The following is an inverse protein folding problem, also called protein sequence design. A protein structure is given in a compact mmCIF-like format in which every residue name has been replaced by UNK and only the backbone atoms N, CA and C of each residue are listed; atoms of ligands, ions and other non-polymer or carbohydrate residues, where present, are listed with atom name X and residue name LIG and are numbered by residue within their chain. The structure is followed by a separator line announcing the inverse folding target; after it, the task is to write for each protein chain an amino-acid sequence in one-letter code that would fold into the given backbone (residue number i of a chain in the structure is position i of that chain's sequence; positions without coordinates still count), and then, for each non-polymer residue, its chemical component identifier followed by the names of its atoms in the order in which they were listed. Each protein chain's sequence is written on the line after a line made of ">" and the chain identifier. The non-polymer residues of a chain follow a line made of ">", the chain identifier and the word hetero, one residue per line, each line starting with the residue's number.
data_IF_357124804447
#
_entry.id   IF_357124804447
#
_cell.length_a   1.000
_cell.length_b   1.000
_cell.length_c   1.000
_cell.angle_alpha   90.00
_cell.angle_beta   90.00
_cell.angle_gamma   90.00
#
_symmetry.space_group_name_H-M   'P 1'
#
loop_
_entity.id
_entity.type
_entity.pdbx_description
1 polymer ?
#
# COMPACT_ATOMS: atom_id res chain seq x y z
N UNK A 1 -13.06 -2.13 -27.96
CA UNK A 1 -12.55 -1.13 -27.34
C UNK A 1 -13.35 -0.30 -26.84
N UNK A 2 -14.01 -0.09 -25.39
CA UNK A 2 -15.10 0.78 -25.15
C UNK A 2 -14.16 2.14 -24.50
N UNK A 3 -14.48 2.83 -25.15
CA UNK A 3 -14.51 4.43 -24.46
C UNK A 3 -14.46 4.69 -23.20
N UNK A 4 -13.55 5.13 -22.57
CA UNK A 4 -13.40 5.80 -20.79
C UNK A 4 -15.22 6.28 -20.45
N UNK A 5 -15.45 7.05 -21.56
CA UNK A 5 -16.31 8.04 -21.34
C UNK A 5 -17.72 6.92 -21.56
N UNK A 6 -17.79 5.98 -21.68
CA UNK A 6 -19.11 5.49 -21.69
C UNK A 6 -19.18 4.71 -20.34
N UNK A 7 -18.75 4.67 -19.25
CA UNK A 7 -18.17 3.58 -18.15
C UNK A 7 -17.90 4.81 -16.95
N UNK A 8 -17.32 5.90 -17.15
CA UNK A 8 -17.61 6.97 -16.00
C UNK A 8 -18.35 8.15 -16.29
N UNK A 9 -19.25 8.31 -16.74
CA UNK A 9 -20.65 9.36 -16.85
C UNK A 9 -21.36 9.17 -16.27
N UNK A 10 -21.74 7.97 -15.60
CA UNK A 10 -23.30 7.84 -15.09
C UNK A 10 -23.00 6.61 -13.70
N UNK A 11 -22.19 5.68 -13.47
CA UNK A 11 -21.84 4.16 -13.03
C UNK A 11 -21.36 4.61 -11.73
N UNK A 12 -20.54 5.21 -11.23
CA UNK A 12 -19.60 5.82 -10.07
C UNK A 12 -20.21 5.98 -9.02
N UNK A 13 -21.66 6.94 -9.12
CA UNK A 13 -22.10 7.73 -8.36
C UNK A 13 -23.75 6.67 -8.01
N UNK A 14 -24.38 5.75 -8.72
CA UNK A 14 -25.61 5.45 -9.13
C UNK A 14 -25.35 3.84 -9.46
N UNK A 15 -24.36 3.09 -9.63
CA UNK A 15 -24.53 1.87 -9.63
C UNK A 15 -23.21 1.19 -8.79
N UNK A 16 -23.92 0.28 -7.52
CA UNK A 16 -23.02 -0.14 -6.90
C UNK A 16 -21.39 -0.88 -6.78
N UNK A 17 -20.81 -0.54 -7.78
CA UNK A 17 -19.67 -0.78 -8.54
C UNK A 17 -18.29 -0.91 -8.00
N UNK A 18 -17.41 -1.33 -7.72
CA UNK A 18 -16.30 -0.67 -6.70
C UNK A 18 -15.10 -1.66 -7.96
N UNK A 19 -14.59 -0.93 -8.69
CA UNK A 19 -13.26 -1.30 -9.48
C UNK A 19 -12.30 -1.51 -8.89
N UNK A 20 -11.42 -2.94 -8.92
CA UNK A 20 -10.28 -2.92 -8.15
C UNK A 20 -9.26 -2.41 -8.41
N UNK A 21 -9.24 -2.17 -10.07
CA UNK A 21 -8.27 -0.93 -10.69
C UNK A 21 -8.82 -0.21 -11.51
N UNK A 22 -9.07 0.86 -11.92
CA UNK A 22 -9.72 2.21 -12.68
C UNK A 22 -8.96 1.32 -14.25
N UNK A 23 -9.96 1.03 -14.76
CA UNK A 23 -10.08 0.98 -16.53
C UNK A 23 -9.66 1.69 -17.45
N UNK A 24 -8.68 1.50 -17.81
CA UNK A 24 -7.73 2.29 -18.72
C UNK A 24 -8.26 1.95 -20.56
N UNK A 25 -7.65 2.65 -21.29
CA UNK A 25 -8.29 2.35 -22.33
C UNK A 25 -7.37 0.84 -23.43
N UNK A 26 -6.38 1.00 -22.61
CA UNK A 26 -5.40 -0.34 -22.86
C UNK A 26 -5.26 -1.45 -21.74
N UNK A 27 -6.38 -1.52 -20.80
CA UNK A 27 -6.38 -2.02 -19.58
C UNK A 27 -7.28 -3.26 -20.35
N UNK A 28 -7.28 -4.68 -20.87
CA UNK A 28 -7.78 -5.30 -20.95
C UNK A 28 -7.28 -7.05 -20.38
N UNK A 29 -7.79 -7.89 -19.39
CA UNK A 29 -9.59 -7.54 -18.36
C UNK A 29 -9.04 -6.48 -17.83
N UNK A 30 -10.28 -5.87 -17.35
CA UNK A 30 -10.55 -5.27 -15.86
C UNK A 30 -11.54 -6.03 -14.80
N UNK A 31 -11.52 -5.93 -13.90
CA UNK A 31 -12.11 -6.51 -12.47
C UNK A 31 -12.71 -5.89 -11.87
N UNK A 32 -14.01 -5.72 -11.52
CA UNK A 32 -14.60 -4.94 -10.76
C UNK A 32 -16.41 -5.80 -10.36
N UNK A 33 -16.00 -5.57 -8.46
CA UNK A 33 -17.20 -6.07 -7.79
C UNK A 33 -18.63 -5.57 -8.02
N UNK A 34 -19.84 -5.91 -8.40
CA UNK A 34 -20.72 -5.21 -8.75
C UNK A 34 -22.04 -5.60 -7.81
N UNK A 35 -22.58 -4.73 -7.34
CA UNK A 35 -24.05 -4.93 -6.61
C UNK A 35 -25.14 -6.14 -6.82
N UNK A 36 -25.37 -6.96 -5.97
CA UNK A 36 -26.45 -7.82 -6.13
C UNK A 36 -27.76 -7.53 -7.41
N UNK A 37 -27.99 -6.04 -7.53
CA UNK A 37 -28.76 -5.66 -8.23
C UNK A 37 -28.93 -6.25 -9.40
N UNK A 38 -27.72 -6.44 -10.07
CA UNK A 38 -27.38 -6.45 -11.28
C UNK A 38 -27.54 -5.58 -12.37
N UNK A 39 -27.49 -4.29 -11.82
CA UNK A 39 -28.00 -3.24 -13.00
C UNK A 39 -26.71 -2.98 -14.14
N UNK A 40 -25.57 -2.88 -13.09
CA UNK A 40 -24.40 -2.91 -14.13
C UNK A 40 -24.14 -3.72 -15.18
N UNK A 41 -24.54 -4.94 -14.37
CA UNK A 41 -24.43 -6.62 -16.01
C UNK A 41 -25.45 -6.04 -16.89
N UNK A 42 -26.58 -5.31 -16.92
CA UNK A 42 -27.51 -4.94 -17.81
C UNK A 42 -26.97 -4.31 -18.36
N UNK A 43 -26.24 -2.94 -18.13
CA UNK A 43 -25.35 -2.12 -18.72
C UNK A 43 -24.57 -2.34 -20.00
N UNK A 44 -24.02 -3.62 -19.03
CA UNK A 44 -22.99 -4.23 -19.96
C UNK A 44 -23.36 -4.80 -21.07
N UNK A 45 -24.50 -5.77 -20.86
CA UNK A 45 -24.98 -6.48 -22.20
C UNK A 45 -26.05 -5.35 -22.94
N UNK A 46 -26.66 -4.26 -22.59
CA UNK A 46 -26.89 -3.49 -23.82
C UNK A 46 -26.13 -2.60 -24.21
N UNK A 47 -24.26 -2.86 -23.98
CA UNK A 47 -23.60 -1.63 -24.63
C UNK A 47 -22.82 -2.90 -25.94
N UNK A 48 -23.37 -4.08 -25.71
CA UNK A 48 -22.48 -5.45 -26.34
C UNK A 48 -21.23 -5.35 -25.63
N UNK A 49 -21.02 -5.48 -24.43
CA UNK A 49 -19.38 -5.75 -23.72
C UNK A 49 -19.43 -6.47 -22.94
N UNK A 50 -18.55 -7.47 -23.61
CA UNK A 50 -18.67 -8.89 -23.16
C UNK A 50 -17.85 -8.88 -21.76
N UNK A 51 -18.38 -9.61 -20.96
CA UNK A 51 -18.15 -10.42 -19.57
C UNK A 51 -18.00 -11.39 -19.25
N UNK A 52 -17.12 -11.58 -18.09
CA UNK A 52 -17.23 -13.04 -17.15
C UNK A 52 -17.48 -13.11 -15.98
N UNK A 53 -18.47 -14.11 -15.39
CA UNK A 53 -18.44 -13.82 -13.55
C UNK A 53 -17.48 -14.84 -12.97
N UNK A 54 -16.64 -14.01 -12.63
CA UNK A 54 -15.24 -15.23 -12.10
C UNK A 54 -15.87 -15.24 -10.47
N UNK A 55 -16.46 -14.99 -9.83
CA UNK A 55 -17.02 -14.91 -8.60
C UNK A 55 -18.38 -14.44 -8.32
N UNK A 56 -19.38 -15.89 -8.01
CA UNK A 56 -20.88 -15.60 -8.25
C UNK A 56 -20.77 -14.93 -6.81
N UNK A 57 -20.52 -15.36 -5.89
CA UNK A 57 -20.47 -14.97 -4.31
C UNK A 57 -19.25 -14.40 -3.70
N UNK A 58 -19.18 -13.20 -3.80
CA UNK A 58 -17.88 -12.57 -2.94
C UNK A 58 -18.25 -12.43 -1.32
N UNK A 59 -18.98 -12.61 -0.98
CA UNK A 59 -19.09 -12.72 0.87
C UNK A 59 -18.34 -14.00 0.99
N UNK A 60 -18.66 -15.36 0.15
CA UNK A 60 -17.66 -16.86 0.53
C UNK A 60 -16.08 -16.17 0.57
N UNK A 61 -15.78 -15.20 -0.74
CA UNK A 61 -14.21 -15.08 -0.12
C UNK A 61 -14.37 -14.41 0.88
N UNK A 62 -14.87 -13.45 1.43
CA UNK A 62 -14.50 -12.73 2.98
C UNK A 62 -14.32 -13.87 3.95
N UNK A 63 -15.47 -14.92 4.02
CA UNK A 63 -15.66 -15.74 4.82
C UNK A 63 -14.70 -16.76 4.77
N UNK A 64 -14.15 -17.10 3.45
CA UNK A 64 -13.01 -17.87 3.86
C UNK A 64 -11.96 -17.39 4.07
N UNK A 65 -11.42 -15.59 3.82
CA UNK A 65 -10.24 -15.70 4.35
C UNK A 65 -10.51 -15.77 5.83
N UNK A 66 -11.47 -14.77 6.21
CA UNK A 66 -11.72 -14.79 7.60
C UNK A 66 -11.59 -16.41 8.39
N UNK A 67 -12.06 -17.54 8.09
CA UNK A 67 -12.10 -18.64 8.75
C UNK A 67 -10.50 -18.86 8.41
N UNK A 68 -9.81 -18.88 7.71
CA UNK A 68 -8.37 -19.11 7.27
C UNK A 68 -7.96 -18.32 8.44
N UNK A 69 -7.86 -16.87 8.40
CA UNK A 69 -6.97 -16.20 9.67
C UNK A 69 -7.60 -16.63 11.31
N UNK A 70 -8.90 -16.82 11.37
CA UNK A 70 -9.25 -17.46 12.43
C UNK A 70 -8.50 -18.89 12.68
N UNK A 71 -8.41 -19.66 11.81
CA UNK A 71 -8.06 -21.42 11.91
C UNK A 71 -6.37 -20.71 12.46
N UNK A 72 -5.87 -19.90 11.78
CA UNK A 72 -4.17 -19.80 12.14
C UNK A 72 -4.56 -19.43 13.68
N UNK A 73 -5.03 -18.63 14.18
CA UNK A 73 -5.36 -18.44 15.78
C UNK A 73 -5.05 -19.51 16.70
N UNK A 74 -4.77 -20.95 16.29
CA UNK A 74 -4.66 -22.00 17.35
C UNK A 74 -2.99 -22.04 17.53
N UNK A 75 -2.28 -20.57 17.23
CA UNK A 75 -1.17 -20.07 17.99
C UNK A 75 -1.51 -19.05 18.52
N UNK A 76 -1.74 -19.05 19.91
CA UNK A 76 -1.97 -17.99 20.66
C UNK A 76 -0.46 -16.94 20.63
N UNK A 77 -0.98 -16.00 19.76
CA UNK A 77 -0.07 -14.31 19.85
C UNK A 77 0.20 -14.32 18.56
N UNK A 78 0.83 -13.08 17.92
CA UNK A 78 1.41 -12.40 17.13
C UNK A 78 1.83 -13.27 15.83
N UNK A 79 1.54 -13.37 14.60
CA UNK A 79 1.91 -14.49 13.55
C UNK A 79 2.31 -13.53 12.18
N UNK A 80 3.63 -13.21 11.83
CA UNK A 80 4.27 -12.44 10.85
C UNK A 80 4.04 -13.58 9.27
N UNK A 81 3.86 -14.89 9.54
CA UNK A 81 4.01 -15.91 8.51
C UNK A 81 2.03 -15.63 8.04
N UNK A 82 1.54 -16.18 8.41
CA UNK A 82 0.33 -16.94 8.14
C UNK A 82 -1.22 -15.98 8.86
N UNK A 83 -1.16 -14.89 9.63
CA UNK A 83 -2.11 -14.11 10.03
C UNK A 83 -1.67 -12.92 9.46
N UNK A 84 -3.08 -11.94 9.26
CA UNK A 84 -3.48 -10.95 8.95
C UNK A 84 -3.80 -10.32 10.60
N UNK A 85 -2.95 -9.50 11.30
CA UNK A 85 -3.07 -9.61 12.19
C UNK A 85 -3.99 -7.58 13.14
N UNK A 86 -4.41 -7.96 13.80
CA UNK A 86 -5.01 -6.62 14.04
C UNK A 86 -4.26 -5.28 14.37
N UNK A 87 -4.89 -3.98 14.19
CA UNK A 87 -4.02 -3.21 14.56
C UNK A 87 -3.78 -3.01 16.09
N UNK A 88 -4.61 -3.79 17.07
CA UNK A 88 -4.29 -3.83 19.09
C UNK A 88 -2.61 -5.17 18.79
N UNK A 89 -3.09 -6.35 18.04
CA UNK A 89 -1.73 -7.00 18.13
C UNK A 89 -0.31 -6.36 17.39
N UNK A 90 -0.75 -5.54 16.34
CA UNK A 90 0.39 -5.10 16.20
C UNK A 90 0.90 -4.13 16.26
N UNK A 91 0.30 -3.37 17.32
CA UNK A 91 0.71 -2.07 18.28
C UNK A 91 1.53 -2.56 19.28
N UNK A 92 0.70 -3.57 19.83
CA UNK A 92 1.47 -4.09 21.39
C UNK A 92 2.57 -5.04 20.75
N UNK A 93 2.93 -5.85 19.47
CA UNK A 93 3.74 -6.32 18.96
C UNK A 93 5.46 -5.50 18.82
N UNK A 94 4.62 -4.26 18.00
CA UNK A 94 5.87 -3.47 18.27
C UNK A 94 6.35 -2.61 19.13
N UNK A 95 5.44 -2.23 20.40
CA UNK A 95 5.80 -1.91 21.43
C UNK A 95 6.95 -2.91 22.23
N UNK A 96 6.34 -4.34 22.38
CA UNK A 96 7.19 -5.00 22.86
C UNK A 96 8.55 -5.44 22.09
N UNK A 97 8.56 -5.29 20.59
CA UNK A 97 9.97 -5.30 20.30
C UNK A 97 10.57 -3.75 20.67
N UNK A 98 10.29 -2.92 20.36
CA UNK A 98 11.08 -1.16 20.62
C UNK A 98 11.45 -1.35 22.44
N UNK A 99 10.59 -2.72 23.45
CA UNK A 99 10.90 -2.36 25.18
C UNK A 99 12.51 -3.68 25.11
N UNK A 100 12.07 -4.59 23.84
CA UNK A 100 12.91 -5.23 24.21
C UNK A 100 14.65 -4.86 24.19
N UNK A 101 15.21 -4.18 23.50
CA UNK A 101 15.95 -3.70 23.78
C UNK A 101 17.05 -4.21 22.34
N UNK A 102 18.35 -3.73 21.90
CA UNK A 102 18.74 -4.18 20.51
C UNK A 102 18.71 -3.55 19.32
N UNK A 103 18.06 -4.07 18.20
CA UNK A 103 18.40 -3.23 16.93
C UNK A 103 16.96 -2.53 16.85
N UNK A 104 16.15 -2.12 17.38
CA UNK A 104 14.74 -1.46 17.68
C UNK A 104 14.34 -0.71 18.80
N UNK A 105 13.46 0.55 18.04
CA UNK A 105 12.97 1.34 18.90
C UNK A 105 12.01 1.97 18.71
N UNK A 106 10.87 1.76 19.26
CA UNK A 106 9.69 2.29 18.85
C UNK A 106 9.33 3.73 18.68
N UNK A 107 8.26 4.11 18.06
CA UNK A 107 7.74 5.47 17.65
C UNK A 107 6.59 5.56 17.39
N UNK A 108 6.09 6.96 17.19
CA UNK A 108 4.73 7.48 16.80
C UNK A 108 4.99 8.44 15.81
N UNK A 109 4.23 8.09 14.43
CA UNK A 109 4.39 8.85 13.61
C UNK A 109 2.85 10.20 13.81
N UNK A 110 2.42 10.03 14.92
CA UNK A 110 1.28 10.71 15.20
C UNK A 110 -0.18 10.33 15.88
N UNK A 111 -1.02 10.98 15.75
CA UNK A 111 -2.25 10.16 16.11
C UNK A 111 -3.57 10.45 14.46
N UNK A 112 -4.35 9.43 14.45
CA UNK A 112 -5.40 9.12 13.29
C UNK A 112 -6.68 10.13 13.77
N UNK A 113 -7.46 10.10 12.85
CA UNK A 113 -8.48 10.98 13.26
C UNK A 113 -9.20 10.44 14.46
N UNK A 114 -9.69 9.08 14.43
CA UNK A 114 -10.20 8.85 15.92
C UNK A 114 -9.36 8.62 17.02
N UNK A 115 -8.19 8.76 16.76
CA UNK A 115 -7.13 9.43 18.10
C UNK A 115 -6.36 7.89 18.14
N UNK A 116 -6.07 7.23 17.45
CA UNK A 116 -4.77 5.90 17.29
C UNK A 116 -3.75 6.37 16.96
N UNK A 117 -2.86 5.71 17.67
CA UNK A 117 -1.17 6.01 17.31
C UNK A 117 -1.06 5.63 16.00
N UNK A 118 -0.28 6.20 15.29
CA UNK A 118 0.06 5.54 14.13
C UNK A 118 1.55 4.87 14.64
N UNK A 119 2.07 3.84 14.58
CA UNK A 119 3.13 2.77 14.86
C UNK A 119 4.07 3.35 14.25
N UNK A 120 5.01 2.92 14.50
CA UNK A 120 6.22 2.64 13.67
C UNK A 120 7.63 2.21 14.63
N UNK A 121 8.25 1.44 13.92
CA UNK A 121 10.01 0.73 14.40
C UNK A 121 10.78 1.95 13.33
N UNK A 122 11.90 2.06 14.25
CA UNK A 122 13.44 2.59 13.91
C UNK A 122 14.17 1.12 14.16
N UNK A 123 14.42 1.03 12.84
CA UNK A 123 15.44 -0.26 12.99
C UNK A 123 16.86 -0.06 12.48
N UNK A 124 18.12 -0.24 13.11
CA UNK A 124 19.58 0.05 13.00
C UNK A 124 20.02 -0.84 13.68
N UNK A 125 21.52 -1.47 13.23
CA UNK A 125 22.37 -1.76 14.37
C UNK A 125 23.13 -1.16 15.38
N UNK A 126 23.10 -0.90 16.85
CA UNK A 126 23.92 0.19 17.56
C UNK A 126 25.48 0.36 17.26
N UNK A 127 25.33 1.34 17.15
CA UNK A 127 26.90 2.09 17.06
C UNK A 127 26.84 2.76 14.82
N UNK A 128 27.69 3.50 14.87
CA UNK A 128 27.96 3.65 13.50
C UNK A 128 27.20 5.22 13.46
N UNK A 129 28.10 6.06 12.83
CA UNK A 129 27.65 7.47 12.26
C UNK A 129 27.26 7.54 11.20
N UNK A 130 26.53 8.42 10.90
CA UNK A 130 25.85 9.08 9.40
C UNK A 130 25.16 7.74 8.63
N UNK A 131 24.44 7.18 9.27
CA UNK A 131 23.74 5.81 8.55
C UNK A 131 22.83 6.90 7.81
N UNK A 132 22.84 6.76 6.60
CA UNK A 132 21.29 6.90 5.42
C UNK A 132 19.72 6.24 6.00
N UNK A 133 18.74 7.27 5.98
CA UNK A 133 17.50 6.83 6.49
C UNK A 133 16.23 6.02 5.18
N UNK A 134 16.34 4.99 5.00
CA UNK A 134 15.24 4.20 4.84
C UNK A 134 13.62 4.12 4.80
N UNK A 135 12.77 4.41 4.43
CA UNK A 135 11.64 4.60 4.67
C UNK A 135 10.72 3.21 4.13
N UNK A 136 9.90 2.68 5.26
CA UNK A 136 9.08 2.11 4.28
C UNK A 136 7.23 2.16 4.84
N UNK A 137 6.42 2.37 3.98
CA UNK A 137 5.42 3.33 4.36
C UNK A 137 4.27 2.20 3.69
N UNK A 138 3.39 1.67 4.65
CA UNK A 138 2.39 0.07 4.43
C UNK A 138 1.28 0.81 5.21
N UNK A 139 0.24 -0.17 4.59
CA UNK A 139 -1.35 0.43 5.61
C UNK A 139 -1.87 1.34 5.03
N UNK A 140 -1.94 1.96 4.01
CA UNK A 140 -2.21 3.63 3.64
C UNK A 140 -3.41 3.40 2.97
N UNK A 141 -3.80 2.48 2.18
CA UNK A 141 -6.01 1.84 1.59
C UNK A 141 -5.57 1.48 3.27
N UNK A 142 -6.83 0.85 3.75
CA UNK A 142 -7.29 0.31 4.93
C UNK A 142 -7.35 -1.28 4.28
N UNK A 143 -7.77 -1.83 2.89
CA UNK A 143 -8.17 -2.96 2.55
C UNK A 143 -6.89 -4.00 1.97
N UNK A 144 -5.69 -3.32 2.19
CA UNK A 144 -4.38 -3.73 1.61
C UNK A 144 -3.56 -4.62 2.52
N UNK A 145 -4.41 -6.05 3.21
CA UNK A 145 -3.82 -6.20 4.39
C UNK A 145 -2.54 -7.19 3.98
N UNK A 146 -2.30 -7.48 2.84
CA UNK A 146 -1.45 -8.14 2.80
C UNK A 146 0.31 -7.19 2.50
N UNK A 147 -0.24 -5.57 2.47
CA UNK A 147 1.02 -4.97 2.51
C UNK A 147 1.36 -4.60 3.57
N UNK A 148 0.64 -4.09 5.04
CA UNK A 148 0.59 -4.60 6.33
C UNK A 148 1.25 -5.62 6.48
N UNK A 149 0.97 -6.90 6.31
CA UNK A 149 1.23 -8.17 6.60
C UNK A 149 3.25 -8.35 6.33
N UNK A 150 3.48 -8.16 4.72
CA UNK A 150 4.83 -7.89 4.20
C UNK A 150 5.81 -7.16 4.98
N UNK A 151 5.12 -5.83 5.25
CA UNK A 151 5.95 -5.02 6.41
C UNK A 151 6.16 -5.83 7.92
N UNK A 152 5.43 -6.15 8.39
CA UNK A 152 5.70 -6.73 9.76
C UNK A 152 6.24 -7.46 9.39
N UNK A 153 6.54 -8.49 8.11
CA UNK A 153 7.61 -9.52 8.10
C UNK A 153 8.58 -9.18 8.13
N UNK A 154 8.80 -8.13 6.70
CA UNK A 154 10.17 -7.29 7.20
C UNK A 154 10.59 -6.97 8.04
N UNK A 155 10.02 -6.43 8.87
CA UNK A 155 10.45 -5.55 10.39
C UNK A 155 10.71 -7.04 11.27
N UNK A 156 9.90 -8.01 11.24
CA UNK A 156 10.60 -9.55 12.05
C UNK A 156 12.03 -9.44 11.35
N UNK A 157 12.20 -9.81 10.17
CA UNK A 157 13.72 -10.49 9.53
C UNK A 157 15.05 -9.28 9.75
N UNK A 158 14.91 -7.50 9.55
CA UNK A 158 15.77 -7.14 10.08
C UNK A 158 15.87 -6.96 11.76
N UNK A 159 14.80 -7.52 12.44
CA UNK A 159 14.96 -7.36 14.18
C UNK A 159 15.44 -8.75 14.32
N UNK A 160 15.14 -9.33 14.05
CA UNK A 160 15.73 -11.07 14.59
C UNK A 160 16.71 -11.70 14.31
N UNK A 161 16.99 -11.31 12.58
CA UNK A 161 18.17 -12.39 11.64
C UNK A 161 19.64 -11.22 11.98
N UNK A 162 20.54 -11.95 12.21
CA UNK A 162 22.06 -11.31 11.99
C UNK A 162 22.25 -10.89 9.71
N UNK A 163 21.61 -11.71 9.17
CA UNK A 163 21.38 -12.05 7.72
C UNK A 163 22.21 -10.44 7.32
N UNK A 164 21.24 -9.22 7.87
CA UNK A 164 20.65 -8.17 6.79
C UNK A 164 21.95 -7.05 7.79
N UNK A 165 22.56 -7.56 8.91
CA UNK A 165 23.29 -6.74 9.78
C UNK A 165 24.39 -5.44 8.83
N UNK A 166 24.61 -6.26 7.66
CA UNK A 166 25.26 -5.37 7.02
C UNK A 166 24.56 -4.01 6.06
N UNK A 167 22.81 -4.10 6.03
CA UNK A 167 22.36 -3.31 5.61
C UNK A 167 22.07 -2.67 7.07
N UNK A 168 22.09 -2.80 8.11
CA UNK A 168 21.70 -1.90 9.33
C UNK A 168 22.95 -1.34 9.34
N UNK A 169 24.32 -1.85 9.16
CA UNK A 169 25.49 -0.55 9.43
C UNK A 169 25.51 0.30 8.44
N UNK A 170 24.75 -0.14 7.24
CA UNK A 170 24.44 1.24 6.35
C UNK A 170 23.52 2.02 6.47
N UNK A 171 22.38 1.66 6.63
CA UNK A 171 21.41 2.22 7.20
C UNK A 171 19.86 2.41 7.72
N UNK A 172 19.34 3.07 8.68
CA UNK A 172 18.60 2.95 9.42
C UNK A 172 17.02 3.22 8.77
N UNK A 173 16.33 2.04 9.30
CA UNK A 173 15.09 1.65 8.50
C UNK A 173 13.76 2.12 9.23
N UNK A 174 13.26 3.01 8.65
CA UNK A 174 11.74 3.52 9.67
C UNK A 174 10.75 3.02 9.03
N UNK A 175 9.85 2.02 9.48
CA UNK A 175 8.93 0.83 9.28
C UNK A 175 7.20 1.45 9.82
N UNK A 176 6.68 1.73 8.97
CA UNK A 176 5.01 2.29 9.53
C UNK A 176 4.30 1.16 9.38
N UNK A 177 3.68 0.17 9.74
CA UNK A 177 3.17 -1.16 9.02
C UNK A 177 2.15 -0.72 8.90
N UNK A 178 1.20 0.66 9.21
CA UNK A 178 -0.21 0.38 9.09
C UNK A 178 -0.13 2.42 9.71
N UNK A 179 0.01 3.32 8.32
CA UNK A 179 -0.53 4.18 7.88
C UNK A 179 -2.00 5.20 8.45
N UNK A 180 -2.95 4.24 8.24
CA UNK A 180 -4.55 4.67 8.13
C UNK A 180 -5.06 3.47 9.49
N UNK A 181 -4.46 3.45 10.31
CA UNK A 181 -4.80 2.22 11.74
C UNK A 181 -6.61 2.73 11.81
N UNK A 182 -7.40 3.50 11.46
CA UNK A 182 -8.71 4.13 11.72
C UNK A 182 -9.25 3.33 10.61
N UNK A 183 -8.72 3.31 9.24
CA UNK A 183 -9.44 2.22 8.28
C UNK A 183 -9.14 1.34 8.53
N UNK A 184 -8.18 0.63 8.86
CA UNK A 184 -7.34 -0.53 8.94
C UNK A 184 -8.40 -1.63 9.54
N UNK A 185 -8.76 -0.60 11.61
CA UNK A 185 -9.37 -1.16 12.62
C UNK A 185 -10.88 -1.56 11.71
N UNK A 186 -11.50 -0.29 10.41
CA UNK A 186 -12.67 -0.31 10.34
C UNK A 186 -13.03 -1.91 9.33
N UNK A 187 -11.68 -2.43 8.41
CA UNK A 187 -12.04 -3.37 7.58
C UNK A 187 -12.16 -4.63 8.75
N UNK A 188 -11.33 -4.81 9.72
CA UNK A 188 -11.31 -5.91 10.59
C UNK A 188 -12.81 -6.00 11.13
N UNK A 189 -13.19 -5.27 11.64
CA UNK A 189 -14.54 -5.12 12.24
C UNK A 189 -16.21 -4.38 11.88
N UNK A 190 -15.81 -3.94 10.66
CA UNK A 190 -17.24 -3.43 9.74
C UNK A 190 -17.55 -3.53 8.45
N UNK A 191 -16.72 -2.83 7.26
CA UNK A 191 -16.33 -3.28 5.94
C UNK A 191 -15.21 -3.86 5.84
N UNK A 192 -14.57 -4.93 5.72
CA UNK A 192 -13.22 -5.35 5.11
C UNK A 192 -13.04 -4.82 3.84
N UNK A 193 -13.92 -4.40 2.76
CA UNK A 193 -13.63 -3.43 1.67
C UNK A 193 -13.33 -1.87 1.81
N UNK A 194 -13.08 -1.57 3.02
CA UNK A 194 -12.69 -0.30 3.00
C UNK A 194 -11.70 0.06 2.84
N UNK A 195 -11.16 1.81 2.07
CA UNK A 195 -10.18 1.88 1.65
C UNK A 195 -9.87 3.05 2.19
N UNK A 196 -10.41 3.95 2.09
CA UNK A 196 -10.49 5.59 2.87
C UNK A 196 -9.50 5.63 4.47
N UNK A 197 -9.36 6.90 4.68
CA UNK A 197 -9.27 7.40 5.99
C UNK A 197 -11.17 7.07 6.67
N UNK A 198 -11.02 7.86 7.88
CA UNK A 198 -12.41 7.68 9.01
C UNK A 198 -12.43 9.16 8.91
N UNK A 199 -12.11 10.19 8.98
CA UNK A 199 -12.59 11.39 8.96
C UNK A 199 -13.62 11.72 8.55
N UNK A 200 -14.48 12.86 9.59
CA UNK A 200 -16.28 12.90 8.29
C UNK A 200 -16.09 14.12 7.32
N UNK A 201 -16.60 13.94 6.61
CA UNK A 201 -16.57 13.87 5.18
C UNK A 201 -17.87 14.69 4.82
N UNK A 202 -18.87 15.02 5.40
CA UNK A 202 -20.00 15.19 5.11
C UNK A 202 -21.24 14.49 5.43
N UNK A 203 -21.83 13.83 4.16
CA UNK A 203 -22.67 12.57 4.85
C UNK A 203 -21.61 11.49 4.46
N UNK A 204 -20.25 11.63 4.03
CA UNK A 204 -19.60 10.81 3.54
C UNK A 204 -18.66 10.30 4.63
N UNK A 205 -17.32 9.41 4.52
CA UNK A 205 -16.81 9.33 5.55
C UNK A 205 -15.00 8.76 4.65
N UNK A 206 -14.01 9.72 5.32
CA UNK A 206 -12.58 9.50 4.96
C UNK A 206 -12.62 10.33 3.90
N UNK A 207 -11.45 10.29 3.28
CA UNK A 207 -10.40 10.61 2.35
C UNK A 207 -9.79 9.76 1.78
N UNK A 208 -9.62 9.44 0.51
CA UNK A 208 -8.54 8.50 0.14
C UNK A 208 -6.68 9.47 0.56
N UNK A 209 -6.19 8.60 1.30
CA UNK A 209 -4.77 9.08 1.95
C UNK A 209 -3.47 9.13 0.97
N UNK A 210 -4.23 8.52 -0.20
CA UNK A 210 -2.92 8.48 -1.29
C UNK A 210 -3.40 9.37 -2.09
N UNK A 211 -4.11 10.46 -2.21
CA UNK A 211 -5.06 11.79 -2.86
C UNK A 211 -4.55 12.84 -2.28
N UNK A 212 -3.98 12.40 -1.04
CA UNK A 212 -4.06 13.99 0.28
C UNK A 212 -2.83 14.51 0.41
N UNK A 213 -2.01 14.44 -0.89
CA UNK A 213 -0.20 14.97 -0.47
C UNK A 213 -0.38 16.24 -1.33
N UNK A 214 0.66 17.07 -1.07
CA UNK A 214 0.90 18.22 -2.06
C UNK A 214 2.03 18.22 -2.71
N UNK A 215 1.40 17.32 -3.74
CA UNK A 215 1.79 17.03 -4.83
C UNK A 215 0.50 16.67 -6.11
N UNK A 216 0.67 17.42 -7.67
CA UNK A 216 -0.37 17.47 -8.22
C UNK A 216 -1.92 17.12 -7.06
N UNK A 217 -2.12 18.08 -6.38
CA UNK A 217 -3.39 17.74 -5.31
C UNK A 217 -4.59 17.83 -5.78
N UNK A 218 -5.87 16.86 -5.83
CA UNK A 218 -6.90 16.32 -6.55
C UNK A 218 -6.98 16.95 -7.49
N UNK A 219 -5.72 16.64 -8.74
CA UNK A 219 -5.73 16.93 -9.76
C UNK A 219 -6.18 15.04 -10.43
N UNK A 220 -5.22 14.64 -11.14
CA UNK A 220 -5.02 13.57 -11.68
C UNK A 220 -5.42 11.98 -10.89
N UNK A 221 -6.92 11.20 -11.78
CA UNK A 221 -7.09 10.01 -10.53
C UNK A 221 -7.92 10.52 -9.65
N UNK A 222 -7.92 11.06 -9.27
CA UNK A 222 -8.57 11.90 -7.86
C UNK A 222 -10.04 12.11 -8.01
N UNK A 223 -11.43 12.39 -6.59
CA UNK A 223 -12.14 13.09 -6.69
C UNK A 223 -12.13 14.02 -5.83
N UNK A 224 -13.12 14.97 -5.93
CA UNK A 224 -13.75 16.02 -5.27
C UNK A 224 -14.90 15.42 -4.68
N UNK A 225 -15.66 14.42 -5.12
CA UNK A 225 -16.77 13.99 -4.31
C UNK A 225 -16.48 13.29 -2.88
N UNK A 226 -16.98 13.93 -1.78
CA UNK A 226 -16.58 13.38 -0.18
C UNK A 226 -17.14 11.59 -0.46
N UNK A 227 -18.37 11.06 -1.51
CA UNK A 227 -18.70 9.89 -1.28
C UNK A 227 -17.93 8.90 -2.29
N UNK A 228 -16.54 9.50 -3.03
CA UNK A 228 -15.83 8.85 -3.96
C UNK A 228 -14.68 8.13 -3.49
N UNK A 229 -14.10 7.03 -3.40
CA UNK A 229 -13.19 6.16 -2.91
C UNK A 229 -12.07 6.61 -3.25
N UNK A 230 -11.89 7.42 -4.33
CA UNK A 230 -10.71 8.49 -4.37
C UNK A 230 -10.82 9.94 -4.12
N UNK A 231 -11.90 10.23 -3.17
CA UNK A 231 -11.92 11.51 -2.79
C UNK A 231 -10.49 12.04 -2.25
N UNK A 232 -10.06 13.31 -2.62
CA UNK A 232 -8.75 14.12 -2.00
C UNK A 232 -8.79 14.47 -1.20
N UNK A 233 -9.92 14.37 -0.35
CA UNK A 233 -9.97 15.47 0.84
C UNK A 233 -9.82 17.17 0.89
N UNK A 234 -10.23 17.83 1.65
CA UNK A 234 -10.68 19.26 1.51
C UNK A 234 -9.35 20.05 0.85
N UNK A 235 -8.13 19.79 1.63
CA UNK A 235 -6.82 20.09 1.36
C UNK A 235 -6.06 19.33 0.83
N UNK A 236 -4.63 19.24 0.57
CA UNK A 236 -3.80 18.84 0.47
C UNK A 236 -3.32 18.61 2.30
N UNK A 237 -3.17 17.33 2.57
CA UNK A 237 -2.49 17.18 4.02
C UNK A 237 -3.89 17.34 5.26
N UNK A 238 -5.37 17.43 4.81
CA UNK A 238 -6.44 17.70 5.64
C UNK A 238 -6.51 16.17 6.59
N UNK A 239 -5.73 14.91 5.88
CA UNK A 239 -5.70 13.86 6.54
C UNK A 239 -4.51 13.90 8.03
N UNK A 240 -5.27 13.89 9.11
CA UNK A 240 -3.93 14.16 10.14
C UNK A 240 -2.86 12.85 10.08
N UNK A 241 -3.38 11.77 9.31
CA UNK A 241 -2.13 10.41 9.26
C UNK A 241 -1.30 10.93 7.82
N UNK A 242 -1.71 11.47 6.93
CA UNK A 242 -0.93 11.93 6.01
C UNK A 242 0.07 13.10 6.24
N UNK A 243 -0.70 14.05 7.14
CA UNK A 243 0.05 15.20 7.29
C UNK A 243 0.80 14.67 8.19
N UNK A 244 0.78 13.74 9.92
CA UNK A 244 1.31 13.72 10.23
C UNK A 244 2.98 12.76 9.60
N UNK A 245 2.48 11.97 8.79
CA UNK A 245 3.52 11.32 7.95
C UNK A 245 4.54 12.26 6.99
N UNK A 246 3.81 13.00 6.64
CA UNK A 246 4.71 14.15 5.91
C UNK A 246 6.21 14.83 6.41
N UNK A 247 4.99 15.18 8.18
CA UNK A 247 6.50 15.88 8.83
C UNK A 247 7.30 15.32 9.60
N UNK A 248 6.99 13.81 9.49
CA UNK A 248 8.05 12.57 10.14
C UNK A 248 9.25 12.71 8.90
N UNK A 249 8.26 12.80 7.81
CA UNK A 249 9.56 12.33 6.31
C UNK A 249 10.48 13.68 6.55
N UNK A 250 9.71 14.97 6.38
CA UNK A 250 10.51 15.76 6.33
C UNK A 250 11.97 15.97 7.48
N UNK A 251 11.64 15.70 8.65
CA UNK A 251 12.40 15.78 9.86
C UNK A 251 13.85 14.87 9.25
N UNK A 252 13.48 13.62 8.18
CA UNK A 252 14.93 12.57 8.14
C UNK A 252 15.27 12.96 6.32
N UNK A 253 14.46 13.85 5.41
CA UNK A 253 14.13 14.31 4.04
C UNK A 253 16.04 14.58 3.95
N UNK A 254 16.86 15.39 4.23
CA UNK A 254 18.21 15.37 3.69
C UNK A 254 19.13 14.26 4.09
N UNK A 255 18.82 13.18 4.65
CA UNK A 255 19.53 12.36 4.92
C UNK A 255 18.78 10.81 4.37
N UNK A 256 17.63 10.71 4.18
CA UNK A 256 17.01 10.03 3.38
C UNK A 256 17.70 8.98 2.16
N UNK A 257 18.01 8.17 1.86
CA UNK A 257 18.33 7.14 1.02
C UNK A 257 17.56 6.74 0.15
N UNK A 258 16.28 6.34 0.55
CA UNK A 258 15.37 6.00 0.04
C UNK A 258 14.02 5.88 0.45
N UNK A 259 12.62 5.71 -0.16
CA UNK A 259 11.52 5.57 0.48
C UNK A 259 10.47 4.96 -0.56
N UNK A 260 9.75 3.80 0.35
CA UNK A 260 8.68 2.98 -0.15
C UNK A 260 8.08 2.79 0.54
N UNK A 261 6.91 3.04 -0.46
CA UNK A 261 5.40 2.92 -0.05
C UNK A 261 4.55 1.64 -0.73
N UNK A 262 4.42 1.10 0.32
CA UNK A 262 3.78 -0.56 -0.16
C UNK A 262 2.23 -0.92 -0.26
N UNK A 263 1.35 -1.47 -1.04
CA UNK A 263 0.51 -1.25 -1.47
C UNK A 263 0.16 -2.61 -1.80
N UNK A 264 -1.04 -2.92 -2.34
CA UNK A 264 -1.75 -4.10 -2.82
C UNK A 264 -3.34 -3.30 -3.81
N UNK A 265 -2.93 -3.97 -4.92
CA UNK A 265 -2.65 -5.00 -5.90
C UNK A 265 -2.20 -4.90 -7.02
N UNK A 266 -1.41 -5.49 -7.84
CA UNK A 266 -1.20 -5.75 -9.30
C UNK A 266 0.22 -6.02 -9.90
N UNK A 267 0.98 -6.23 -8.67
CA UNK A 267 2.15 -6.45 -9.14
C UNK A 267 2.58 -5.54 -10.26
N UNK A 268 3.00 -4.57 -9.36
CA UNK A 268 3.65 -3.37 -10.15
C UNK A 268 4.93 -2.75 -9.36
N UNK A 269 5.95 -2.16 -9.95
CA UNK A 269 7.39 -1.98 -9.18
C UNK A 269 7.53 -0.18 -9.64
N UNK A 270 6.77 0.64 -9.15
CA UNK A 270 6.06 2.05 -9.70
C UNK A 270 7.32 3.34 -9.14
N UNK A 271 7.38 4.17 -9.98
CA UNK A 271 8.23 5.48 -9.65
C UNK A 271 7.79 6.37 -9.75
N UNK A 272 7.90 7.96 -9.29
CA UNK A 272 7.66 9.24 -9.56
C UNK A 272 8.02 9.35 -11.55
N UNK A 273 6.82 10.11 -12.34
CA UNK A 273 6.12 10.44 -12.34
C UNK A 273 4.78 10.27 -13.06
N UNK A 274 3.34 9.79 -12.70
CA UNK A 274 2.14 9.75 -13.98
C UNK A 274 1.66 11.09 -13.70
N UNK A 275 1.73 12.01 -12.64
CA UNK A 275 1.18 12.87 -13.07
C UNK A 275 1.24 14.43 -13.66
N UNK A 276 3.16 14.39 -14.31
CA UNK A 276 3.54 15.18 -15.30
C UNK A 276 3.61 14.44 -16.78
N UNK A 277 3.48 15.13 -17.38
CA UNK A 277 4.08 14.79 -18.97
C UNK A 277 5.56 14.57 -19.07
N UNK A 278 6.43 13.55 -19.33
CA UNK A 278 7.92 13.55 -19.56
C UNK A 278 8.01 12.84 -17.91
N UNK A 279 9.54 11.97 -18.03
CA UNK A 279 10.00 11.40 -16.99
C UNK A 279 10.67 12.46 -16.18
N UNK A 280 11.15 11.68 -14.37
CA UNK A 280 11.76 12.58 -13.69
C UNK A 280 13.31 12.70 -13.90
N UNK A 281 13.95 13.17 -13.87
CA UNK A 281 15.34 13.87 -14.25
C UNK A 281 16.50 12.73 -14.38
N UNK A 282 16.12 12.38 -12.84
CA UNK A 282 16.87 10.63 -13.02
C UNK A 282 16.03 9.65 -13.24
N UNK A 283 15.27 9.37 -14.68
CA UNK A 283 14.49 8.19 -15.05
C UNK A 283 15.17 6.74 -14.94
N UNK A 284 16.55 7.55 -15.56
CA UNK A 284 17.17 5.59 -16.07
C UNK A 284 17.58 5.06 -14.83
N UNK A 285 18.05 5.72 -14.12
CA UNK A 285 18.16 5.25 -12.49
C UNK A 285 17.17 4.68 -12.21
N UNK A 286 16.21 5.63 -11.99
CA UNK A 286 14.63 4.65 -11.06
C UNK A 286 14.05 3.10 -11.98
N UNK A 287 14.33 3.35 -13.16
CA UNK A 287 14.00 2.72 -14.26
C UNK A 287 14.78 1.26 -13.99
N UNK A 288 16.09 1.62 -13.85
CA UNK A 288 16.90 0.52 -13.50
C UNK A 288 16.56 0.20 -12.64
N UNK A 289 16.54 0.43 -11.62
CA UNK A 289 16.14 -0.02 -10.01
C UNK A 289 15.17 -0.69 -9.72
N UNK A 290 14.17 -0.15 -10.71
CA UNK A 290 12.92 -1.27 -10.57
C UNK A 290 13.11 -2.54 -11.02
N UNK A 291 13.54 -2.63 -12.76
CA UNK A 291 14.17 -3.47 -13.48
C UNK A 291 14.67 -4.98 -12.22
N UNK A 292 15.88 -4.50 -11.30
CA UNK A 292 16.58 -5.13 -10.50
C UNK A 292 15.65 -5.82 -9.44
N UNK A 293 14.70 -4.57 -9.04
CA UNK A 293 13.58 -5.27 -8.17
C UNK A 293 12.50 -6.60 -9.12
N UNK A 294 11.91 -6.28 -9.69
CA UNK A 294 10.91 -6.92 -10.65
C UNK A 294 11.69 -8.55 -10.99
N UNK A 295 13.19 -8.13 -11.59
CA UNK A 295 13.81 -9.89 -11.11
C UNK A 295 14.24 -10.00 -10.11
N UNK A 296 14.18 -9.42 -9.04
CA UNK A 296 14.92 -10.37 -7.97
C UNK A 296 13.48 -10.93 -7.16
N UNK A 297 12.39 -10.76 -7.28
CA UNK A 297 11.11 -10.63 -7.26
C UNK A 297 10.81 -12.03 -8.22
N UNK A 298 10.88 -11.98 -9.10
CA UNK A 298 10.92 -13.17 -10.13
C UNK A 298 11.65 -14.39 -10.38
N UNK A 299 13.05 -13.90 -9.47
CA UNK A 299 14.07 -15.20 -9.19
C UNK A 299 13.66 -15.63 -7.64
N UNK A 300 12.86 -14.96 -6.95
CA UNK A 300 12.13 -15.53 -5.60
C UNK A 300 11.23 -16.62 -5.87
N UNK A 301 9.97 -16.19 -6.25
CA UNK A 301 8.83 -17.08 -6.42
C UNK A 301 8.56 -17.30 -8.40
N UNK A 302 9.37 -16.98 -9.29
CA UNK A 302 8.73 -16.73 -10.52
C UNK A 302 7.07 -16.26 -10.64
N UNK A 303 7.49 -14.89 -9.60
CA UNK A 303 6.25 -13.96 -10.32
C UNK A 303 6.56 -13.16 -10.70
N UNK A 304 6.03 -12.25 -12.11
CA UNK A 304 6.16 -11.27 -12.27
C UNK A 304 5.63 -9.94 -12.43
N UNK A 305 6.58 -8.69 -11.73
CA UNK A 305 5.64 -7.51 -11.52
C UNK A 305 6.08 -6.41 -12.84
N UNK A 306 5.74 -5.97 -13.00
CA UNK A 306 6.27 -4.40 -13.83
C UNK A 306 6.51 -3.54 -13.51
N UNK A 307 7.25 -2.94 -14.15
CA UNK A 307 7.66 -1.27 -13.54
C UNK A 307 6.81 -0.43 -14.43
N UNK A 308 6.45 1.07 -13.37
CA UNK A 308 5.25 1.56 -13.86
C UNK A 308 5.78 2.94 -13.12
N UNK A 309 4.49 3.58 -13.14
CA UNK A 309 4.83 5.65 -13.10
C UNK A 309 3.23 5.80 -11.72
N UNK A 310 3.67 6.14 -10.51
CA UNK A 310 3.07 6.30 -9.45
C UNK A 310 2.46 8.02 -9.58
N UNK A 311 0.92 8.23 -9.23
CA UNK A 311 0.37 9.71 -9.37
C UNK A 311 -0.09 9.78 -8.30
N UNK A 312 0.11 11.50 -7.85
CA UNK A 312 -0.35 12.43 -7.18
C UNK A 312 -0.51 11.49 -5.72
N UNK A 313 0.64 10.83 -5.44
CA UNK A 313 0.62 9.90 -4.05
C UNK A 313 2.08 10.13 -3.26
N UNK A 314 2.07 9.88 -2.46
CA UNK A 314 3.24 10.43 -1.24
C UNK A 314 4.44 10.10 -1.83
N UNK A 315 4.63 9.00 -2.88
CA UNK A 315 5.56 8.90 -3.55
C UNK A 315 6.45 10.06 -4.60
N UNK A 316 5.28 10.82 -4.92
CA UNK A 316 5.70 12.37 -6.04
C UNK A 316 5.76 13.24 -4.94
N UNK A 317 4.97 12.96 -4.13
CA UNK A 317 5.86 14.06 -3.34
C UNK A 317 6.91 14.51 -1.90
N UNK A 318 7.64 13.07 -2.06
CA UNK A 318 8.84 12.77 -1.33
C UNK A 318 9.91 13.21 -2.11
N UNK A 319 9.35 12.41 -3.70
CA UNK A 319 10.45 13.38 -4.68
C UNK A 319 10.43 14.49 -5.23
N UNK A 320 9.33 15.35 -5.48
CA UNK A 320 9.01 16.74 -5.64
C UNK A 320 9.60 17.93 -4.30
N UNK A 321 9.03 17.38 -3.77
CA UNK A 321 9.01 18.89 -2.23
C UNK A 321 9.93 18.18 -1.53
N UNK A 322 10.18 17.02 -0.74
CA UNK A 322 11.45 16.61 0.10
C UNK A 322 12.67 16.69 -0.76
N UNK A 323 13.10 16.49 -2.18
CA UNK A 323 13.94 15.90 -3.07
C UNK A 323 14.43 14.76 -2.33
N UNK A 324 13.51 13.61 -1.98
CA UNK A 324 14.40 12.31 -1.78
C UNK A 324 14.14 11.37 -3.41
N UNK A 325 14.92 11.66 -4.03
CA UNK A 325 15.58 11.21 -5.33
C UNK A 325 15.30 9.64 -5.88
N UNK A 326 15.31 8.64 -4.96
CA UNK A 326 15.10 7.50 -4.36
C UNK A 326 13.57 7.38 -4.02
N UNK A 327 12.73 7.11 -4.93
CA UNK A 327 11.15 7.22 -4.21
C UNK A 327 10.31 6.01 -5.27
N UNK A 328 9.54 5.04 -4.24
CA UNK A 328 8.92 3.70 -5.16
C UNK A 328 7.85 3.26 -4.72
N UNK A 329 6.40 3.21 -5.47
CA UNK A 329 5.77 2.49 -4.91
C UNK A 329 5.67 1.40 -5.40
N UNK A 330 5.14 -0.20 -4.67
CA UNK A 330 4.94 -1.26 -4.86
C UNK A 330 3.91 -1.86 -4.71
N UNK A 331 3.05 -2.01 -6.13
CA UNK A 331 1.86 -2.65 -5.52
C UNK A 331 1.57 -4.56 -5.41
N UNK A 332 1.60 -5.31 -4.29
CA UNK A 332 2.19 -6.26 -4.42
C UNK A 332 1.17 -7.60 -5.13
N UNK A 333 1.01 -8.84 -4.64
CA UNK A 333 0.27 -9.74 -5.44
C UNK A 333 -1.09 -9.74 -4.90
N UNK A 334 -2.28 -10.10 -5.51
CA UNK A 334 -2.03 -10.75 -6.49
C UNK A 334 -2.02 -9.74 -7.69
N UNK A 335 -2.28 -10.38 -9.11
CA UNK A 335 -1.93 -9.40 -10.46
C UNK A 335 -3.67 -8.85 -10.45
N UNK A 336 -3.58 -8.14 -11.58
CA UNK A 336 -5.00 -7.17 -11.88
C UNK A 336 -6.00 -8.01 -12.15
N UNK A 337 -5.61 -9.27 -12.67
CA UNK A 337 -6.65 -10.07 -13.28
C UNK A 337 -7.62 -11.05 -11.76
N UNK A 338 -6.67 -11.25 -10.87
CA UNK A 338 -7.41 -12.27 -10.05
C UNK A 338 -8.24 -11.66 -9.65
N UNK A 339 -9.10 -13.15 -9.17
CA UNK A 339 -10.49 -12.87 -9.10
C UNK A 339 -10.51 -12.23 -7.26
N UNK A 340 -10.08 -12.70 -6.46
CA UNK A 340 -10.32 -12.23 -5.28
C UNK A 340 -9.82 -11.27 -4.88
N UNK A 341 -9.01 -10.76 -5.85
CA UNK A 341 -8.40 -8.93 -5.56
C UNK A 341 -7.53 -9.07 -4.36
N UNK A 342 -8.01 -8.19 -3.35
CA UNK A 342 -7.62 -7.48 -2.03
C UNK A 342 -8.06 -8.44 -1.17
N UNK A 343 -8.72 -9.72 -0.98
CA UNK A 343 -9.12 -10.90 -0.20
C UNK A 343 -8.34 -12.23 -0.52
N UNK A 344 -6.93 -11.90 -0.10
CA UNK A 344 -5.98 -12.70 -0.39
C UNK A 344 -5.64 -13.65 0.60
N UNK A 345 -5.80 -15.05 1.05
CA UNK A 345 -5.21 -16.37 1.49
C UNK A 345 -4.10 -15.92 2.28
N UNK A 346 -4.28 -16.06 3.56
CA UNK A 346 -3.25 -15.80 4.58
C UNK A 346 -1.70 -16.76 4.34
N UNK A 347 -2.28 -17.58 3.53
CA UNK A 347 -0.65 -18.66 3.35
C UNK A 347 -0.31 -17.72 2.14
N UNK A 348 -0.13 -17.08 1.44
CA UNK A 348 0.20 -16.47 0.57
C UNK A 348 1.14 -15.21 1.74
N UNK A 349 0.77 -14.88 2.62
CA UNK A 349 1.65 -13.97 3.56
C UNK A 349 3.36 -14.17 3.37
N UNK A 350 3.70 -15.29 3.71
CA UNK A 350 4.43 -15.78 3.98
C UNK A 350 5.47 -15.19 2.19
N UNK A 351 4.41 -16.17 1.15
CA UNK A 351 5.64 -15.69 -0.21
C UNK A 351 6.05 -14.60 -0.39
N UNK A 352 4.85 -13.45 -0.70
CA UNK A 352 4.72 -12.44 -1.11
C UNK A 352 5.20 -11.71 -0.20
N UNK A 353 5.02 -11.76 1.23
CA UNK A 353 6.59 -10.92 2.05
C UNK A 353 8.07 -11.37 1.59
N UNK A 354 8.29 -12.44 1.42
CA UNK A 354 9.59 -12.75 0.94
C UNK A 354 10.01 -12.56 -0.64
N UNK A 355 9.23 -12.74 -1.96
CA UNK A 355 9.76 -12.04 -3.05
C UNK A 355 9.44 -10.43 -2.98
N UNK A 356 9.03 -9.93 -2.21
CA UNK A 356 8.73 -8.29 -1.90
C UNK A 356 10.19 -8.14 -1.51
N UNK A 357 10.35 -8.34 -0.17
CA UNK A 357 11.25 -8.41 0.51
C UNK A 357 12.52 -8.55 -0.63
N UNK A 358 12.81 -9.53 -1.30
CA UNK A 358 13.67 -9.51 -1.97
C UNK A 358 14.35 -8.35 -3.08
N UNK A 359 12.85 -8.20 -3.87
CA UNK A 359 13.01 -7.02 -4.43
C UNK A 359 13.23 -5.40 -4.21
N UNK A 360 12.92 -4.94 -3.05
CA UNK A 360 13.19 -4.12 -1.93
C UNK A 360 14.76 -4.03 -1.74
N UNK A 361 15.12 -4.87 -1.43
CA UNK A 361 16.61 -4.97 -0.72
C UNK A 361 17.53 -5.35 -2.04
N UNK A 362 17.07 -6.14 -2.97
CA UNK A 362 18.17 -5.61 -4.42
C UNK A 362 17.71 -4.27 -5.02
N UNK A 363 17.37 -3.35 -4.92
CA UNK A 363 17.07 -1.92 -5.01
C UNK A 363 17.80 -1.09 -3.79
N UNK A 364 17.83 -1.37 -2.82
CA UNK A 364 18.41 -0.80 -1.57
C UNK A 364 20.12 -0.99 -1.30
N UNK A 365 20.16 -2.53 -1.67
CA UNK A 365 21.68 -2.62 -2.32
C UNK A 365 22.50 -1.74 -2.82
N UNK A 366 21.26 -1.86 -3.90
CA UNK A 366 21.80 -0.53 -5.13
C UNK A 366 21.84 0.88 -5.60
N UNK A 367 21.17 1.60 -4.53
CA UNK A 367 20.81 3.37 -4.50
C UNK A 367 21.95 4.20 -4.83
N UNK A 368 23.25 3.91 -4.26
CA UNK A 368 24.65 4.39 -4.40
C UNK A 368 24.99 4.32 -5.96
N UNK A 369 24.62 3.41 -6.28
CA UNK A 369 25.34 2.52 -7.67
C UNK A 369 24.23 3.29 -8.75
#
# INVERSE_FOLDING_TARGET
>A
MVSHSCISGNASSTSNVDFFADPTPDMSPFTALVGPEGRFLQALNASNISYKVVVNNFQSVIDREWVANTRQSGKVGFDYDNKYNTYEDITTELKRIGSAGGKAKYGSVGKSYEGREIPYLTITKPGGTNKKTIFFECGIHAREWVAVAACLWVTNQLVTTTTYDNLLDKYEFIIVPTLNPDGYVYTHTVNRKWRKTRSKSGLCFGADPNRNWDAAFCETGASTDPCDDKYCGKSAFSEPETKAMSELIATKASNTAGYFSIHCFGQLFMYPWGHKAGNPPNYAQLDKLAYLGVNAIKATNNVTYTPDVASGCATDYVYDKLKIQMAFAIELRPDRSHPDGFILDPKFIKPVSTEAWNGLRAVIENLDK
#
